data_IF_241883551451
#
_entry.id   IF_241883551451
#
_cell.length_a   1.000
_cell.length_b   1.000
_cell.length_c   1.000
_cell.angle_alpha   90.00
_cell.angle_beta   90.00
_cell.angle_gamma   90.00
#
_symmetry.space_group_name_H-M   'P 1'
#
loop_
_entity.id
_entity.type
_entity.pdbx_description
1 polymer ?
#
# COMPACT_ATOMS: atom_id res chain seq x y z
N UNK A 1 8.16 -16.49 -0.05
CA UNK A 1 7.01 -16.28 -0.77
C UNK A 1 5.61 -15.66 -0.16
N UNK A 2 5.62 -15.62 1.20
CA UNK A 2 4.10 -15.10 1.97
C UNK A 2 4.46 -13.69 1.64
N UNK A 3 5.58 -13.06 2.11
CA UNK A 3 6.77 -11.61 2.02
C UNK A 3 6.41 -10.93 0.89
N UNK A 4 6.69 -11.65 -0.18
CA UNK A 4 6.45 -11.81 -1.39
C UNK A 4 5.23 -11.39 -1.87
N UNK A 5 4.41 -11.72 -2.06
CA UNK A 5 3.13 -11.57 -1.44
C UNK A 5 2.23 -10.38 -1.38
N UNK A 6 2.76 -10.13 -0.30
CA UNK A 6 2.18 -8.87 0.96
C UNK A 6 3.27 -7.91 0.18
N UNK A 7 4.41 -7.67 -0.27
CA UNK A 7 4.73 -6.64 -1.34
C UNK A 7 4.61 -6.53 -2.56
N UNK A 8 4.37 -7.21 -3.27
CA UNK A 8 3.25 -7.45 -4.86
C UNK A 8 2.06 -6.89 -4.58
N UNK A 9 1.17 -7.28 -3.62
CA UNK A 9 -0.14 -6.75 -3.24
C UNK A 9 0.20 -4.90 -3.08
N UNK A 10 1.04 -4.38 -2.05
CA UNK A 10 1.66 -3.14 -1.88
C UNK A 10 1.77 -2.11 -3.25
N UNK A 11 3.08 -2.92 -3.88
CA UNK A 11 3.59 -2.74 -5.08
C UNK A 11 2.33 -2.47 -6.03
N UNK A 12 1.75 -3.52 -6.37
CA UNK A 12 0.69 -3.11 -7.40
C UNK A 12 -0.25 -2.09 -6.77
N UNK A 13 -0.40 -1.91 -5.68
CA UNK A 13 -1.51 -0.54 -5.02
C UNK A 13 -0.76 0.39 -5.65
N UNK A 14 0.46 0.66 -5.26
CA UNK A 14 1.11 2.08 -5.16
C UNK A 14 1.57 2.41 -6.84
N UNK A 15 1.90 1.36 -7.71
CA UNK A 15 2.30 1.75 -9.26
C UNK A 15 0.87 1.73 -10.10
N UNK A 16 -0.47 1.02 -9.76
CA UNK A 16 -1.65 0.79 -10.40
C UNK A 16 -3.09 1.91 -9.84
N UNK A 17 -2.24 2.77 -9.13
CA UNK A 17 -3.53 3.72 -8.28
C UNK A 17 -4.70 3.02 -8.02
N UNK A 18 -5.69 4.10 -8.00
CA UNK A 18 -6.93 4.24 -7.85
C UNK A 18 -7.36 3.50 -8.19
N UNK A 19 -7.94 1.64 -8.89
CA UNK A 19 -8.47 1.54 -10.08
C UNK A 19 -9.83 0.75 -9.26
N UNK A 20 -11.02 0.12 -10.12
CA UNK A 20 -11.86 -0.63 -9.64
C UNK A 20 -11.37 -1.82 -8.66
N UNK A 21 -10.52 -2.55 -9.53
CA UNK A 21 -9.69 -4.06 -8.62
C UNK A 21 -8.64 -3.13 -7.45
N UNK A 22 -8.53 -2.34 -7.08
CA UNK A 22 -7.85 -2.02 -6.61
C UNK A 22 -8.91 -1.19 -4.96
N UNK A 23 -10.00 -1.05 -5.44
CA UNK A 23 -11.25 -0.40 -4.80
C UNK A 23 -11.36 -2.30 -3.96
N UNK A 24 -11.93 -2.56 -4.86
CA UNK A 24 -12.25 -3.98 -4.33
C UNK A 24 -11.56 -5.10 -3.53
N UNK A 25 -10.17 -4.73 -3.60
CA UNK A 25 -8.89 -5.47 -2.98
C UNK A 25 -8.49 -4.94 -1.50
N UNK A 26 -9.27 -3.03 -1.09
CA UNK A 26 -8.74 -2.59 -0.56
C UNK A 26 -10.62 -2.83 0.38
N UNK A 27 -11.37 -3.10 -0.33
CA UNK A 27 -12.77 -3.17 0.43
C UNK A 27 -12.77 -5.27 1.33
N UNK A 28 -11.47 -5.62 0.48
CA UNK A 28 -12.04 -7.33 0.80
C UNK A 28 -10.80 -7.49 1.91
N UNK A 29 -9.80 -6.99 1.99
CA UNK A 29 -8.77 -7.15 3.15
C UNK A 29 -8.57 -6.22 3.98
N UNK A 30 -8.65 -6.71 5.69
CA UNK A 30 -8.52 -5.98 6.14
C UNK A 30 -6.74 -6.11 6.36
N UNK A 31 -5.78 -4.56 7.48
CA UNK A 31 -4.30 -4.26 7.66
C UNK A 31 -4.11 -5.67 8.47
N UNK A 32 -4.46 -6.08 9.39
CA UNK A 32 -4.10 -7.64 9.82
C UNK A 32 -3.69 -8.81 9.11
N UNK A 33 -4.02 -9.02 7.91
CA UNK A 33 -3.83 -9.62 6.76
C UNK A 33 -2.53 -9.37 6.35
N UNK A 34 -1.99 -8.55 6.83
CA UNK A 34 -0.66 -8.40 6.34
C UNK A 34 0.42 -8.91 7.44
N UNK A 35 1.51 -9.45 7.21
CA UNK A 35 2.80 -10.48 8.72
C UNK A 35 3.84 -9.31 8.81
N UNK A 36 3.87 -8.25 7.86
CA UNK A 36 4.85 -7.17 7.89
C UNK A 36 4.15 -5.90 8.39
N UNK A 37 4.88 -5.56 9.56
CA UNK A 37 4.52 -3.94 9.80
C UNK A 37 4.63 -2.78 8.99
N UNK A 38 5.46 -2.94 8.37
CA UNK A 38 5.72 -1.95 7.07
C UNK A 38 4.38 -1.97 6.21
N UNK A 39 3.75 -3.22 5.81
CA UNK A 39 2.89 -3.82 4.77
C UNK A 39 1.74 -3.26 5.34
N UNK A 40 1.85 -4.08 6.53
CA UNK A 40 0.17 -3.06 7.68
C UNK A 40 -0.01 -1.61 7.59
N UNK A 41 1.29 -0.99 7.49
CA UNK A 41 1.33 0.45 7.99
C UNK A 41 0.79 1.03 6.40
N UNK A 42 1.53 0.60 5.50
CA UNK A 42 1.16 1.35 4.03
C UNK A 42 0.11 1.10 3.37
N UNK A 43 -0.44 -0.44 3.71
CA UNK A 43 -1.95 -0.34 3.39
C UNK A 43 -3.09 -0.01 4.06
N UNK A 44 -2.98 0.75 5.66
CA UNK A 44 -3.69 1.59 6.10
C UNK A 44 -3.62 3.00 5.53
N UNK A 45 -2.28 3.03 5.20
CA UNK A 45 -2.85 4.70 4.91
C UNK A 45 -2.62 4.77 3.37
N UNK A 46 -3.00 3.81 2.40
CA UNK A 46 -3.16 3.76 1.34
C UNK A 46 -4.66 3.45 1.17
N UNK A 47 -5.38 2.95 2.26
CA UNK A 47 -6.93 2.81 2.33
C UNK A 47 -7.72 3.84 2.98
N UNK A 48 -6.85 4.77 3.84
CA UNK A 48 -7.26 5.94 4.07
C UNK A 48 -7.23 6.91 3.15
N UNK A 49 -5.76 6.67 2.33
CA UNK A 49 -6.02 7.68 0.80
C UNK A 49 -7.18 7.50 0.16
N UNK A 50 -7.08 6.27 -0.32
CA UNK A 50 -8.38 6.14 -0.91
C UNK A 50 -9.75 6.15 -0.81
N UNK A 51 -9.96 6.18 0.32
CA UNK A 51 -11.54 6.80 0.92
C UNK A 51 -11.25 8.46 1.40
N UNK A 52 -10.75 9.11 1.68
CA UNK A 52 -10.29 10.68 2.07
C UNK A 52 -10.52 11.23 0.57
N UNK A 53 -9.60 10.42 -0.04
CA UNK A 53 -9.02 11.42 -1.06
C UNK A 53 -9.55 10.86 -2.71
N UNK A 54 -10.01 9.64 -2.67
CA UNK A 54 -10.43 9.24 -3.96
C UNK A 54 -9.13 8.98 -5.12
N UNK A 55 -7.90 8.72 -4.68
CA UNK A 55 -6.34 8.86 -5.40
C UNK A 55 -5.94 7.56 -4.07
N UNK A 56 -4.88 7.05 -4.54
CA UNK A 56 -3.77 6.29 -4.41
C UNK A 56 -2.65 7.02 -5.10
N UNK A 57 -1.56 7.66 -4.17
CA UNK A 57 0.01 7.92 -4.54
C UNK A 57 0.58 7.52 -4.22
N UNK A 58 2.01 7.10 -4.45
CA UNK A 58 3.19 6.73 -3.85
C UNK A 58 3.86 7.45 -2.98
N UNK A 59 4.11 8.51 -3.70
CA UNK A 59 4.56 9.64 -2.85
C UNK A 59 3.79 10.19 -1.32
N UNK A 60 2.24 10.42 -1.84
CA UNK A 60 1.82 11.06 -0.77
C UNK A 60 1.80 9.95 0.14
N UNK A 61 1.16 8.63 0.27
CA UNK A 61 1.72 7.22 1.07
C UNK A 61 3.00 7.01 1.60
N UNK A 62 4.12 7.14 0.94
CA UNK A 62 5.29 7.23 1.27
C UNK A 62 5.49 8.52 2.48
N UNK A 63 5.27 9.72 2.58
CA UNK A 63 5.26 10.68 3.36
C UNK A 63 4.53 10.37 4.36
N UNK A 64 3.33 9.76 4.66
CA UNK A 64 2.13 9.71 5.81
C UNK A 64 3.14 8.40 6.05
N UNK A 65 3.46 7.45 5.47
CA UNK A 65 4.33 6.42 6.57
C UNK A 65 5.23 6.56 7.07
N UNK A 66 5.37 7.74 7.21
CA UNK A 66 6.68 8.94 7.94
C UNK A 66 8.37 8.81 7.41
N UNK A 67 9.67 8.69 7.84
CA UNK A 67 10.49 8.81 7.51
C UNK A 67 11.33 6.90 7.26
N UNK A 68 11.08 6.39 8.22
CA UNK A 68 11.03 4.77 9.03
C UNK A 68 10.85 4.00 7.83
N UNK A 69 9.40 4.39 6.91
CA UNK A 69 8.93 3.33 5.74
C UNK A 69 8.68 4.64 4.90
N UNK A 70 8.96 5.06 4.37
CA UNK A 70 9.21 5.69 3.25
C UNK A 70 10.27 5.38 1.99
N UNK A 71 11.26 5.42 2.23
CA UNK A 71 11.96 4.72 1.79
C UNK A 71 11.80 3.01 1.38
N UNK A 72 10.91 2.23 2.47
CA UNK A 72 11.15 0.59 2.04
C UNK A 72 9.55 0.75 1.46
N UNK A 73 8.65 2.18 1.43
CA UNK A 73 7.77 2.36 0.73
C UNK A 73 7.90 2.23 -1.09
N UNK A 74 8.52 3.51 -1.21
CA UNK A 74 9.08 3.70 -2.49
C UNK A 74 10.06 2.70 -3.50
N UNK A 75 10.59 1.44 -2.57
CA UNK A 75 11.25 0.29 -3.23
C UNK A 75 10.61 -0.86 -3.51
N UNK A 76 9.29 -0.66 -2.32
CA UNK A 76 8.41 -1.73 -2.95
C UNK A 76 7.46 -1.56 -4.19
N UNK A 77 7.52 -0.64 -4.24
CA UNK A 77 6.45 -0.12 -5.78
C UNK A 77 7.53 -0.14 -6.96
N UNK A 78 9.15 0.22 -7.01
CA UNK A 78 9.95 -0.24 -7.89
C UNK A 78 10.51 -1.66 -7.61
N UNK A 79 10.06 -2.42 -7.17
CA UNK A 79 10.66 -3.72 -7.13
C UNK A 79 9.35 -4.54 -7.82
N UNK A 80 8.25 -4.07 -8.11
CA UNK A 80 7.25 -5.02 -9.39
C UNK A 80 6.80 -4.89 -10.33
#
# INVERSE_FOLDING_TARGET
MRQDIEASVIGGLLIGGLTPTASDVLATLEPEAFSIPLYRKAFEVIRKQARNRNLIDGLMVAEECGDEYATAVMMTARSC
#
